data_IF_648124371237
#
_entry.id   IF_648124371237
#
_cell.length_a   1.000
_cell.length_b   1.000
_cell.length_c   1.000
_cell.angle_alpha   90.00
_cell.angle_beta   90.00
_cell.angle_gamma   90.00
#
_symmetry.space_group_name_H-M   'P 1'
#
loop_
_entity.id
_entity.type
_entity.pdbx_description
1 polymer ?
#
# COMPACT_ATOMS: atom_id res chain seq x y z
N UNK A 1 -7.93 23.77 -20.48
CA UNK A 1 -7.52 24.93 -20.79
C UNK A 1 -9.41 25.94 -21.14
N UNK A 2 -10.27 26.47 -20.62
CA UNK A 2 -11.60 27.13 -21.36
C UNK A 2 -11.68 28.41 -20.70
N UNK A 3 -11.47 29.29 -22.08
CA UNK A 3 -11.26 30.54 -22.11
C UNK A 3 -13.14 31.48 -22.39
N UNK A 4 -13.41 32.49 -21.79
CA UNK A 4 -14.51 32.98 -21.83
C UNK A 4 -14.65 34.31 -22.07
N UNK A 5 -15.72 34.90 -22.96
CA UNK A 5 -16.15 36.59 -22.73
C UNK A 5 -17.21 36.64 -21.96
N UNK A 6 -17.48 38.16 -21.75
CA UNK A 6 -19.09 38.09 -21.21
C UNK A 6 -19.96 38.43 -22.28
N UNK A 7 -20.99 38.00 -22.18
CA UNK A 7 -21.93 38.12 -23.34
C UNK A 7 -22.79 39.72 -23.33
N UNK A 8 -21.88 40.62 -23.23
CA UNK A 8 -22.27 42.31 -22.66
C UNK A 8 -21.78 43.28 -24.49
N UNK A 9 -20.76 42.13 -25.30
CA UNK A 9 -20.61 42.88 -26.97
C UNK A 9 -21.11 41.46 -28.02
N UNK A 10 -21.04 42.37 -28.68
CA UNK A 10 -21.36 41.18 -30.31
C UNK A 10 -20.65 40.63 -30.40
N UNK A 11 -21.23 38.81 -30.79
CA UNK A 11 -20.68 37.78 -30.99
C UNK A 11 -19.13 37.68 -31.53
N UNK A 12 -19.21 38.21 -32.55
CA UNK A 12 -17.59 38.00 -33.21
C UNK A 12 -16.42 38.93 -32.43
N UNK A 13 -16.80 40.19 -31.58
CA UNK A 13 -16.24 40.80 -30.72
C UNK A 13 -15.61 39.78 -29.64
N UNK A 14 -16.48 38.90 -29.10
CA UNK A 14 -16.68 38.12 -27.61
C UNK A 14 -15.79 36.79 -27.93
N UNK A 15 -16.07 36.19 -29.66
CA UNK A 15 -14.99 35.06 -30.04
C UNK A 15 -13.80 35.73 -30.00
N UNK A 16 -13.43 36.61 -30.51
CA UNK A 16 -11.86 37.02 -30.51
C UNK A 16 -11.62 37.97 -29.21
N UNK A 17 -12.22 38.12 -28.27
CA UNK A 17 -11.85 38.11 -26.88
C UNK A 17 -11.54 36.82 -26.27
N UNK A 18 -12.56 35.88 -26.25
CA UNK A 18 -12.06 34.77 -25.38
C UNK A 18 -11.26 33.80 -26.40
N UNK A 19 -10.95 34.02 -27.38
CA UNK A 19 -9.85 33.15 -28.31
C UNK A 19 -8.56 33.97 -27.31
N UNK A 20 -8.14 35.46 -27.55
CA UNK A 20 -6.93 36.01 -27.09
C UNK A 20 -6.69 35.60 -25.55
N UNK A 21 -8.02 35.38 -24.78
CA UNK A 21 -7.77 35.16 -23.22
C UNK A 21 -7.52 33.74 -23.38
N UNK A 22 -7.82 32.69 -23.93
CA UNK A 22 -7.15 31.39 -24.16
C UNK A 22 -5.89 31.72 -24.60
N UNK A 23 -5.64 31.85 -25.86
CA UNK A 23 -3.61 32.22 -25.73
C UNK A 23 -3.08 33.09 -24.88
N UNK A 24 -3.68 33.85 -23.75
CA UNK A 24 -2.91 34.35 -22.79
C UNK A 24 -2.76 33.27 -21.30
N UNK A 25 -3.77 32.77 -21.65
CA UNK A 25 -4.23 31.52 -20.26
C UNK A 25 -3.25 29.96 -20.56
N UNK A 26 -2.63 30.34 -21.88
CA UNK A 26 -2.33 29.09 -22.59
C UNK A 26 -0.42 29.72 -22.02
N UNK A 27 -0.34 30.87 -21.97
CA UNK A 27 1.25 31.26 -22.34
C UNK A 27 0.89 30.94 -20.53
N UNK A 28 0.38 31.32 -19.66
CA UNK A 28 0.74 31.31 -18.11
C UNK A 28 1.19 30.08 -17.85
N UNK A 29 0.20 29.15 -18.45
CA UNK A 29 0.47 27.80 -18.35
C UNK A 29 1.77 27.26 -18.32
N UNK A 30 2.18 27.64 -19.09
CA UNK A 30 3.29 27.26 -19.46
C UNK A 30 4.60 28.10 -18.97
N UNK A 31 4.76 29.49 -18.41
CA UNK A 31 5.39 29.58 -17.52
C UNK A 31 5.24 29.33 -16.28
N UNK A 32 4.25 28.39 -15.59
CA UNK A 32 4.35 28.32 -14.50
C UNK A 32 4.53 26.76 -13.97
N UNK A 33 3.91 26.06 -15.12
CA UNK A 33 4.48 24.59 -15.40
C UNK A 33 5.64 23.83 -16.07
N UNK A 34 6.87 25.45 -16.28
CA UNK A 34 8.09 25.02 -16.87
C UNK A 34 8.75 23.93 -15.89
N UNK A 35 9.04 22.77 -16.19
CA UNK A 35 10.08 21.85 -15.90
C UNK A 35 9.26 20.64 -14.96
N UNK A 36 7.70 20.85 -15.00
CA UNK A 36 7.23 20.10 -13.82
C UNK A 36 6.83 19.30 -15.44
N UNK A 37 6.47 17.59 -14.86
CA UNK A 37 6.10 16.24 -15.62
C UNK A 37 4.23 16.99 -15.62
N UNK A 38 3.57 17.76 -16.41
CA UNK A 38 2.43 17.37 -17.09
C UNK A 38 2.20 17.95 -18.40
N UNK A 39 0.91 17.05 -18.39
CA UNK A 39 0.79 17.46 -20.10
C UNK A 39 0.25 18.25 -20.49
N UNK A 40 0.18 18.98 -21.54
CA UNK A 40 0.10 20.20 -22.12
C UNK A 40 -1.43 20.40 -22.26
N UNK A 41 -2.07 21.38 -21.70
CA UNK A 41 -3.58 22.02 -21.81
C UNK A 41 -4.00 21.90 -23.09
N UNK A 42 -5.09 21.49 -23.09
CA UNK A 42 -6.32 21.09 -24.55
C UNK A 42 -6.72 23.18 -24.15
N UNK A 43 -6.73 23.72 -24.72
CA UNK A 43 -7.14 24.64 -25.63
C UNK A 43 -8.24 25.27 -25.80
N UNK A 44 -9.73 25.56 -25.14
CA UNK A 44 -10.77 25.98 -25.53
C UNK A 44 -11.20 27.40 -25.59
N UNK A 45 -11.75 28.32 -26.47
CA UNK A 45 -11.92 29.17 -26.58
C UNK A 45 -13.67 28.96 -27.08
N UNK A 46 -14.82 29.65 -26.13
CA UNK A 46 -16.27 29.36 -25.97
C UNK A 46 -16.60 30.32 -26.86
N UNK A 47 -16.38 31.49 -26.64
CA UNK A 47 -17.06 32.84 -27.17
C UNK A 47 -17.66 33.71 -25.68
N UNK A 48 -19.21 33.76 -26.14
CA UNK A 48 -20.00 34.39 -24.74
C UNK A 48 -20.09 33.14 -24.17
N UNK A 49 -20.53 33.82 -22.55
CA UNK A 49 -20.70 32.20 -21.23
C UNK A 49 -21.98 32.71 -21.39
N UNK A 50 -22.70 32.07 -22.14
CA UNK A 50 -23.68 32.31 -21.41
C UNK A 50 -24.50 31.37 -20.34
N UNK A 51 -24.02 30.08 -20.13
CA UNK A 51 -24.50 29.08 -19.37
C UNK A 51 -23.85 29.60 -17.92
N UNK A 52 -22.15 30.32 -18.05
CA UNK A 52 -22.29 31.27 -16.33
C UNK A 52 -22.43 31.96 -16.47
N UNK A 53 -23.41 33.00 -16.98
CA UNK A 53 -24.12 34.64 -16.74
C UNK A 53 -25.24 33.75 -16.43
N UNK A 54 -26.22 32.81 -16.77
CA UNK A 54 -27.10 32.23 -16.55
C UNK A 54 -26.66 31.85 -14.86
N UNK A 55 -25.82 30.77 -14.66
CA UNK A 55 -25.93 30.66 -13.09
C UNK A 55 -25.08 31.96 -12.28
N UNK A 56 -24.88 32.62 -12.79
CA UNK A 56 -23.92 34.07 -11.96
C UNK A 56 -25.74 34.78 -11.27
N UNK A 57 -26.06 34.95 -12.18
CA UNK A 57 -28.00 35.30 -12.58
C UNK A 57 -29.00 34.75 -11.60
N UNK A 58 -28.61 33.58 -11.18
CA UNK A 58 -29.26 32.50 -10.61
C UNK A 58 -29.08 32.72 -8.77
N UNK A 59 -27.93 33.15 -8.73
CA UNK A 59 -27.12 33.15 -7.65
C UNK A 59 -26.61 34.43 -6.89
N UNK A 60 -27.46 35.17 -7.47
CA UNK A 60 -27.04 36.78 -7.19
C UNK A 60 -28.65 37.25 -6.74
N UNK A 61 -28.19 38.35 -5.77
CA UNK A 61 -29.06 38.92 -4.96
C UNK A 61 -29.99 40.37 -5.88
N UNK A 62 -29.93 40.40 -7.45
CA UNK A 62 -30.56 41.02 -8.52
C UNK A 62 -31.95 41.23 -7.97
N UNK A 63 -32.71 42.21 -8.12
CA UNK A 63 -34.30 42.23 -7.73
C UNK A 63 -35.30 41.61 -8.62
N UNK A 64 -34.87 41.83 -10.33
CA UNK A 64 -35.80 41.35 -11.35
C UNK A 64 -34.79 39.95 -11.70
N UNK A 65 -33.87 39.13 -11.05
CA UNK A 65 -33.46 38.06 -11.86
C UNK A 65 -34.19 37.43 -11.96
N UNK A 66 -35.76 37.06 -12.46
CA UNK A 66 -36.39 35.86 -12.88
C UNK A 66 -36.66 36.49 -14.65
N UNK A 67 -36.68 38.39 -14.47
CA UNK A 67 -36.77 38.26 -15.99
C UNK A 67 -35.65 38.17 -16.66
N UNK A 68 -34.36 38.30 -16.30
CA UNK A 68 -33.39 37.90 -16.77
C UNK A 68 -32.98 36.39 -17.11
N UNK A 69 -33.58 35.76 -16.37
CA UNK A 69 -33.48 33.97 -16.77
C UNK A 69 -34.65 33.68 -17.37
N UNK A 70 -35.97 34.56 -17.72
CA UNK A 70 -37.00 34.02 -18.43
C UNK A 70 -36.45 34.32 -19.85
N UNK A 71 -35.53 35.62 -20.13
CA UNK A 71 -35.01 35.83 -21.24
C UNK A 71 -34.20 35.05 -22.13
N UNK A 72 -33.16 34.32 -20.96
CA UNK A 72 -32.33 32.92 -21.14
C UNK A 72 -32.94 32.12 -21.70
N UNK A 73 -34.33 31.85 -21.29
CA UNK A 73 -34.78 30.42 -21.53
C UNK A 73 -35.61 30.95 -22.83
N UNK A 74 -36.41 32.21 -23.49
CA UNK A 74 -37.47 32.28 -24.10
C UNK A 74 -36.36 32.17 -25.73
N UNK A 75 -35.27 32.37 -25.63
CA UNK A 75 -34.31 33.06 -26.97
C UNK A 75 -32.92 32.21 -26.65
N UNK A 76 -32.88 31.44 -27.88
CA UNK A 76 -31.85 30.78 -27.85
C UNK A 76 -30.59 31.16 -28.58
N UNK A 77 -31.08 32.50 -29.68
CA UNK A 77 -30.07 32.97 -30.25
C UNK A 77 -29.75 34.09 -29.49
N UNK A 78 -27.97 34.02 -29.55
CA UNK A 78 -26.90 34.79 -28.71
C UNK A 78 -27.29 36.63 -29.09
N UNK A 79 -27.92 36.99 -30.13
CA UNK A 79 -27.33 38.23 -30.89
C UNK A 79 -28.87 39.03 -30.09
N UNK A 80 -29.70 38.01 -30.06
CA UNK A 80 -31.26 37.84 -28.95
C UNK A 80 -31.39 38.31 -27.77
N UNK A 81 -30.44 37.42 -27.43
CA UNK A 81 -30.16 37.58 -26.08
C UNK A 81 -29.80 38.54 -25.56
N UNK A 82 -28.49 39.34 -26.08
CA UNK A 82 -27.75 40.40 -25.65
C UNK A 82 -28.63 41.76 -26.04
N UNK A 83 -29.36 42.07 -26.97
CA UNK A 83 -30.20 42.95 -27.21
C UNK A 83 -30.81 42.60 -26.48
N UNK A 84 -32.07 41.93 -26.02
CA UNK A 84 -33.36 41.98 -24.68
C UNK A 84 -32.48 41.92 -23.56
N UNK A 85 -31.57 41.42 -22.75
CA UNK A 85 -30.72 41.89 -21.89
C UNK A 85 -30.17 43.40 -21.51
N UNK A 86 -29.72 44.04 -22.95
CA UNK A 86 -29.47 45.23 -23.18
C UNK A 86 -30.57 46.32 -22.67
N UNK A 87 -31.78 46.04 -23.09
CA UNK A 87 -33.21 47.01 -23.24
C UNK A 87 -33.63 47.04 -21.82
N UNK A 88 -33.08 46.09 -21.34
CA UNK A 88 -33.58 46.06 -19.33
C UNK A 88 -32.95 47.17 -18.59
N UNK A 89 -32.85 48.25 -19.06
CA UNK A 89 -32.28 49.66 -18.71
C UNK A 89 -31.53 49.30 -17.21
N UNK A 90 -32.16 49.75 -15.88
CA UNK A 90 -31.65 49.78 -14.96
C UNK A 90 -31.15 48.33 -14.60
N UNK A 91 -31.35 46.97 -14.58
CA UNK A 91 -31.03 45.90 -14.63
C UNK A 91 -29.85 45.67 -15.53
N UNK A 92 -29.60 46.70 -16.63
CA UNK A 92 -28.43 46.48 -17.14
C UNK A 92 -26.93 46.79 -16.31
N UNK A 93 -27.84 47.93 -15.75
CA UNK A 93 -27.11 48.54 -15.51
C UNK A 93 -25.93 47.89 -13.70
N UNK A 94 -26.68 47.16 -13.37
CA UNK A 94 -26.56 46.03 -11.96
C UNK A 94 -25.89 44.68 -12.39
N UNK A 95 -25.90 44.58 -13.74
CA UNK A 95 -25.42 43.41 -14.24
C UNK A 95 -23.96 43.78 -14.82
N UNK A 96 -23.79 45.06 -15.51
CA UNK A 96 -22.31 45.57 -15.89
C UNK A 96 -21.68 45.98 -14.44
N UNK A 97 -21.76 46.30 -13.26
CA UNK A 97 -21.25 46.51 -12.43
C UNK A 97 -21.22 45.05 -11.20
N UNK A 98 -22.01 44.12 -11.42
CA UNK A 98 -21.55 42.72 -10.71
C UNK A 98 -21.28 41.56 -11.66
N UNK A 99 -22.05 41.51 -12.20
CA UNK A 99 -21.98 39.79 -12.92
C UNK A 99 -21.11 39.53 -14.17
N UNK A 100 -21.42 40.94 -15.37
CA UNK A 100 -20.95 40.75 -16.59
C UNK A 100 -19.34 40.71 -16.15
N UNK A 101 -18.79 41.09 -15.45
CA UNK A 101 -17.36 41.27 -14.87
C UNK A 101 -16.76 39.83 -14.82
N UNK A 102 -17.11 39.30 -13.92
CA UNK A 102 -17.01 37.79 -13.38
C UNK A 102 -16.67 36.80 -14.86
N UNK A 103 -17.65 36.64 -15.72
CA UNK A 103 -17.68 36.11 -17.08
C UNK A 103 -16.16 36.39 -17.58
N UNK A 104 -15.84 37.57 -17.58
CA UNK A 104 -14.30 37.62 -18.04
C UNK A 104 -13.27 36.65 -17.90
N UNK A 105 -12.95 35.12 -17.93
CA UNK A 105 -12.35 34.52 -17.40
C UNK A 105 -11.97 33.48 -17.88
N UNK A 106 -10.41 32.95 -17.59
CA UNK A 106 -10.22 31.44 -18.22
C UNK A 106 -10.12 30.25 -17.26
N UNK A 107 -10.35 29.21 -17.45
CA UNK A 107 -10.92 28.20 -16.57
C UNK A 107 -9.65 26.97 -16.42
N UNK A 108 -8.75 26.84 -16.12
CA UNK A 108 -7.86 25.71 -15.76
C UNK A 108 -8.38 24.47 -15.27
N UNK A 109 -8.76 23.16 -16.19
CA UNK A 109 -9.35 21.97 -15.26
C UNK A 109 -8.38 20.91 -15.98
N UNK A 110 -8.10 20.66 -14.09
CA UNK A 110 -7.26 19.33 -14.55
C UNK A 110 -7.88 18.71 -13.82
N UNK A 111 -7.23 17.29 -14.39
CA UNK A 111 -7.52 15.46 -14.11
C UNK A 111 -6.86 15.49 -13.50
N UNK A 112 -6.45 15.19 -12.04
CA UNK A 112 -5.14 15.07 -11.34
C UNK A 112 -5.33 13.06 -11.05
N UNK A 113 -4.35 12.17 -11.46
CA UNK A 113 -4.12 10.66 -11.37
C UNK A 113 -2.95 10.62 -9.93
N UNK A 114 -3.32 10.80 -8.81
CA UNK A 114 -2.53 9.97 -7.48
C UNK A 114 -1.99 8.66 -8.00
N UNK A 115 -0.50 8.81 -8.40
CA UNK A 115 0.57 7.68 -8.61
C UNK A 115 0.56 7.38 -6.93
N UNK A 116 1.03 6.08 -6.61
CA UNK A 116 1.45 5.78 -5.64
C UNK A 116 3.27 6.20 -5.34
N UNK A 117 3.50 6.22 -4.22
CA UNK A 117 4.86 6.42 -4.33
C UNK A 117 5.92 5.32 -4.56
N UNK A 118 7.40 5.80 -5.57
CA UNK A 118 8.23 4.92 -5.46
C UNK A 118 8.71 4.51 -4.49
N UNK A 119 9.85 3.23 -3.92
CA UNK A 119 10.60 3.63 -2.98
C UNK A 119 11.57 4.27 -2.39
N UNK A 120 12.20 5.47 -4.12
CA UNK A 120 13.15 6.12 -3.50
C UNK A 120 12.87 7.08 -3.51
N UNK A 121 11.47 7.50 -3.55
CA UNK A 121 10.35 8.61 -3.46
C UNK A 121 10.18 8.61 -1.73
N UNK A 122 9.48 7.60 -1.22
CA UNK A 122 8.98 7.45 -0.20
C UNK A 122 10.66 7.38 0.63
N UNK A 123 11.97 6.50 0.38
CA UNK A 123 12.87 7.00 0.98
C UNK A 123 13.46 8.43 1.54
N UNK A 124 13.39 9.01 0.49
CA UNK A 124 13.34 10.36 0.63
C UNK A 124 12.57 11.81 1.15
N UNK A 125 11.11 11.35 0.72
CA UNK A 125 10.21 11.92 1.88
C UNK A 125 10.50 11.18 3.83
N UNK A 126 11.03 10.04 4.03
CA UNK A 126 11.01 9.90 5.25
C UNK A 126 12.42 10.60 5.78
N UNK A 127 13.13 10.87 5.08
CA UNK A 127 14.43 11.94 5.68
C UNK A 127 13.90 13.47 5.54
N UNK A 128 13.22 13.88 4.31
CA UNK A 128 13.18 15.21 4.07
C UNK A 128 11.70 15.85 4.51
N UNK A 129 10.42 14.96 4.80
CA UNK A 129 9.36 15.57 5.46
C UNK A 129 8.52 14.52 5.96
N UNK A 130 8.82 13.84 6.51
CA UNK A 130 8.05 12.54 6.64
C UNK A 130 6.51 12.86 7.26
N UNK A 131 6.14 14.29 7.58
CA UNK A 131 5.11 14.37 8.35
C UNK A 131 3.96 14.82 7.05
N UNK A 132 4.54 14.63 5.55
CA UNK A 132 3.12 14.80 4.78
C UNK A 132 2.64 13.20 4.16
N UNK A 133 3.51 11.89 4.73
CA UNK A 133 2.89 10.97 4.46
C UNK A 133 1.93 10.52 5.04
N UNK A 134 0.76 9.68 4.55
CA UNK A 134 -0.24 8.72 4.74
C UNK A 134 0.17 7.78 5.75
N UNK A 135 -1.38 7.14 5.80
CA UNK A 135 -1.24 6.15 6.89
C UNK A 135 0.06 4.79 5.79
N UNK A 136 -0.86 4.67 4.56
CA UNK A 136 -0.27 3.56 3.77
C UNK A 136 0.94 3.99 3.28
N UNK A 137 1.60 5.15 3.29
CA UNK A 137 2.77 5.31 2.44
C UNK A 137 3.83 5.45 3.95
N UNK A 138 3.89 5.34 5.28
CA UNK A 138 4.14 5.42 6.32
C UNK A 138 4.24 3.63 6.54
N UNK A 139 3.65 3.14 6.71
CA UNK A 139 3.66 1.35 6.76
C UNK A 139 4.17 0.92 5.53
N UNK A 140 4.46 1.32 4.25
CA UNK A 140 5.07 1.17 3.19
C UNK A 140 6.62 1.08 3.22
N UNK A 141 6.58 2.54 3.58
CA UNK A 141 7.87 3.08 3.64
C UNK A 141 8.84 1.87 5.13
N UNK A 142 7.82 1.89 6.07
CA UNK A 142 8.29 0.66 7.44
C UNK A 142 8.76 -0.89 6.74
N UNK A 143 7.98 -1.52 5.57
CA UNK A 143 8.16 -2.46 5.23
C UNK A 143 9.22 -2.57 4.68
N UNK A 144 9.58 -1.51 3.81
CA UNK A 144 10.75 -1.57 2.77
C UNK A 144 11.70 -1.32 3.64
N UNK A 145 11.91 -0.79 4.74
CA UNK A 145 13.22 -0.55 6.06
C UNK A 145 13.49 -1.97 6.16
N UNK A 146 14.73 -2.26 6.10
CA UNK A 146 15.91 -3.48 6.25
C UNK A 146 15.96 -3.55 8.01
N UNK A 147 16.33 -2.58 8.69
CA UNK A 147 16.64 -2.10 9.96
C UNK A 147 15.55 -2.18 10.61
N UNK A 148 15.75 -2.59 11.86
CA UNK A 148 14.56 -2.56 12.88
C UNK A 148 14.24 -1.26 13.34
N UNK A 149 15.63 -0.34 13.39
CA UNK A 149 15.25 1.32 14.56
C UNK A 149 14.66 1.66 13.29
N UNK A 150 14.65 1.88 12.57
CA UNK A 150 13.70 2.41 11.19
C UNK A 150 12.56 1.87 11.11
N UNK A 151 12.34 0.56 11.08
CA UNK A 151 11.02 0.36 11.38
C UNK A 151 10.09 0.73 12.55
N UNK A 152 10.56 0.66 13.39
CA UNK A 152 10.32 1.12 14.69
C UNK A 152 10.09 2.94 14.80
N UNK A 153 10.86 3.37 14.02
CA UNK A 153 10.48 4.93 13.86
C UNK A 153 9.48 5.41 12.79
N UNK A 154 9.08 4.37 12.02
CA UNK A 154 8.09 4.58 10.72
C UNK A 154 6.63 4.23 11.46
N UNK A 155 6.77 3.32 12.18
CA UNK A 155 5.46 2.72 12.81
C UNK A 155 5.27 3.38 13.96
N UNK A 156 5.57 3.89 14.77
CA UNK A 156 5.56 5.04 16.08
C UNK A 156 5.00 5.76 15.50
N UNK A 157 5.63 6.56 14.19
CA UNK A 157 4.67 7.83 13.86
C UNK A 157 3.49 7.32 12.92
N UNK A 158 2.90 6.47 12.43
CA UNK A 158 2.00 5.76 12.31
C UNK A 158 0.70 5.71 13.39
N UNK A 159 1.43 5.18 14.08
CA UNK A 159 0.57 5.00 15.44
C UNK A 159 0.72 6.45 16.24
N UNK A 160 1.13 7.66 16.25
CA UNK A 160 1.29 8.75 16.81
C UNK A 160 0.07 9.38 15.91
N UNK A 161 0.27 9.65 14.49
CA UNK A 161 -0.18 10.25 13.51
C UNK A 161 -1.99 9.85 12.91
N UNK A 162 -2.08 9.04 13.14
CA UNK A 162 -3.01 7.87 12.51
C UNK A 162 -3.89 7.55 13.48
N UNK A 163 -3.49 6.83 14.83
CA UNK A 163 -3.76 6.02 15.67
C UNK A 163 -3.81 4.31 15.32
N UNK A 164 -2.44 4.32 14.28
CA UNK A 164 -2.42 2.82 13.52
C UNK A 164 -2.79 1.46 14.06
N UNK A 165 -3.55 1.10 14.46
CA UNK A 165 -3.88 -0.64 15.04
C UNK A 165 -2.47 -1.30 14.07
N UNK A 166 -2.61 -1.53 12.68
CA UNK A 166 -1.98 -2.23 12.21
C UNK A 166 -0.81 -1.98 12.39
N UNK A 167 0.22 -0.46 12.16
CA UNK A 167 1.19 -0.43 12.81
C UNK A 167 1.62 -0.66 14.46
N UNK A 168 0.75 -0.77 15.01
CA UNK A 168 1.27 -1.47 16.52
C UNK A 168 1.04 -3.18 16.39
N UNK A 169 0.19 -3.61 15.48
CA UNK A 169 0.45 -5.08 15.07
C UNK A 169 2.17 -5.49 14.23
N UNK A 170 2.23 -4.36 13.25
CA UNK A 170 3.96 -4.68 12.97
C UNK A 170 4.55 -4.12 13.34
N UNK A 171 4.96 -3.37 14.50
CA UNK A 171 5.65 -3.09 15.33
C UNK A 171 6.16 -4.80 16.10
N UNK A 172 4.86 -4.99 16.88
CA UNK A 172 5.29 -5.67 17.72
C UNK A 172 5.52 -7.50 16.76
N UNK A 173 5.45 -7.32 15.80
CA UNK A 173 6.31 -8.50 14.32
C UNK A 173 7.49 -8.11 14.68
N UNK A 174 8.05 -6.83 14.10
CA UNK A 174 9.10 -6.55 13.88
C UNK A 174 10.28 -6.92 15.01
N UNK A 175 9.78 -6.30 16.79
CA UNK A 175 10.34 -7.02 17.12
C UNK A 175 10.62 -8.58 17.92
N UNK A 176 9.61 -9.21 17.40
CA UNK A 176 9.56 -10.60 17.09
C UNK A 176 10.45 -11.02 16.11
N UNK A 177 10.58 -10.48 15.18
CA UNK A 177 11.71 -10.94 14.11
C UNK A 177 13.20 -11.08 14.48
N UNK A 178 13.54 -9.79 15.59
CA UNK A 178 14.35 -9.26 16.16
C UNK A 178 14.65 -10.23 17.37
N UNK A 179 13.99 -11.17 17.32
CA UNK A 179 14.25 -11.44 18.67
C UNK A 179 13.77 -11.21 20.27
N UNK A 180 13.67 -9.56 20.02
CA UNK A 180 13.08 -9.05 21.17
C UNK A 180 11.57 -9.56 21.83
N UNK A 181 11.52 -10.87 22.21
CA UNK A 181 10.14 -11.49 22.65
C UNK A 181 9.23 -10.13 23.63
N UNK A 182 10.50 -9.62 24.45
CA UNK A 182 9.69 -8.68 25.81
C UNK A 182 9.02 -7.23 25.12
N UNK A 183 9.44 -6.73 24.11
CA UNK A 183 9.11 -5.47 23.25
C UNK A 183 7.90 -5.94 22.32
N UNK A 184 8.04 -7.18 21.66
CA UNK A 184 7.01 -7.56 20.80
C UNK A 184 5.89 -7.91 21.95
N UNK A 185 5.32 -8.69 22.71
CA UNK A 185 4.87 -8.71 23.95
C UNK A 185 3.92 -7.35 24.18
N UNK A 186 4.95 -6.65 24.92
CA UNK A 186 4.36 -5.03 24.84
C UNK A 186 3.79 -4.90 23.96
N UNK A 187 4.28 -4.19 22.70
CA UNK A 187 3.93 -3.98 21.58
C UNK A 187 2.28 -4.71 21.16
N UNK A 188 2.11 -5.77 21.71
CA UNK A 188 0.95 -6.89 21.00
C UNK A 188 -0.58 -6.20 21.85
N UNK A 189 0.26 -6.42 23.41
CA UNK A 189 -1.07 -5.69 24.44
C UNK A 189 -1.49 -4.02 24.19
N UNK A 190 -0.93 -3.50 23.23
CA UNK A 190 -1.29 -2.24 22.85
C UNK A 190 -2.06 -2.34 21.69
N UNK A 191 -2.39 -3.58 20.71
CA UNK A 191 -3.01 -3.68 19.65
C UNK A 191 -4.48 -3.92 20.06
N UNK A 192 -5.16 -3.19 19.15
CA UNK A 192 -6.92 -2.41 19.69
C UNK A 192 -8.15 -3.51 19.26
N UNK A 193 -7.36 -4.19 17.70
CA UNK A 193 -7.80 -5.12 17.25
C UNK A 193 -7.65 -6.87 17.61
N UNK A 194 -8.44 -7.44 18.56
CA UNK A 194 -8.68 -8.99 18.79
C UNK A 194 -8.74 -10.03 17.87
N UNK A 195 -8.17 -9.85 17.16
CA UNK A 195 -8.66 -11.10 16.03
C UNK A 195 -7.70 -12.40 16.35
N UNK A 196 -7.94 -13.42 15.11
CA UNK A 196 -7.54 -14.34 14.37
C UNK A 196 -5.94 -14.05 14.71
N UNK A 197 -5.30 -13.39 14.13
CA UNK A 197 -3.97 -12.84 13.72
C UNK A 197 -3.27 -12.99 15.15
N UNK A 198 -4.11 -12.05 15.84
CA UNK A 198 -3.45 -11.48 17.31
C UNK A 198 -3.31 -12.52 17.84
N UNK A 199 -4.21 -13.13 18.29
CA UNK A 199 -4.47 -15.00 18.91
C UNK A 199 -3.38 -15.60 18.65
N UNK A 200 -3.18 -15.95 17.28
CA UNK A 200 -1.72 -16.13 16.73
C UNK A 200 -0.22 -15.61 17.01
N UNK A 201 -0.24 -14.67 16.74
CA UNK A 201 0.87 -13.92 17.53
C UNK A 201 1.51 -14.33 18.92
N UNK A 202 0.14 -14.27 19.93
CA UNK A 202 0.66 -13.79 21.11
C UNK A 202 1.01 -15.71 21.47
N UNK A 203 0.06 -16.73 20.80
CA UNK A 203 0.63 -18.06 20.50
C UNK A 203 2.24 -18.04 20.06
N UNK A 204 2.80 -17.50 19.37
CA UNK A 204 4.24 -17.53 19.09
C UNK A 204 4.93 -16.84 20.20
N UNK A 205 4.82 -15.69 20.75
CA UNK A 205 5.08 -15.02 21.97
C UNK A 205 5.20 -16.31 23.05
N UNK A 206 4.06 -16.74 23.44
CA UNK A 206 4.15 -18.22 24.32
C UNK A 206 5.30 -19.14 23.94
N UNK A 207 5.20 -19.86 22.42
CA UNK A 207 5.90 -20.59 21.71
C UNK A 207 7.71 -20.32 22.21
N UNK A 208 7.82 -18.76 21.80
CA UNK A 208 9.41 -18.43 22.14
C UNK A 208 9.87 -17.90 23.87
N UNK A 209 9.10 -18.21 24.42
CA UNK A 209 9.18 -18.60 25.72
C UNK A 209 9.15 -19.85 26.46
N UNK A 210 8.95 -20.72 25.50
CA UNK A 210 9.01 -22.44 26.08
C UNK A 210 7.74 -22.76 26.74
N UNK A 211 6.69 -21.87 26.68
CA UNK A 211 5.50 -22.18 27.26
C UNK A 211 4.75 -22.91 25.95
N UNK A 212 4.74 -23.88 25.80
CA UNK A 212 4.37 -24.97 24.99
C UNK A 212 2.83 -24.75 24.75
N UNK A 213 2.17 -25.11 26.05
CA UNK A 213 0.51 -25.63 26.31
C UNK A 213 -0.26 -24.33 25.92
N UNK A 214 0.37 -22.92 26.52
CA UNK A 214 -0.29 -21.70 26.16
C UNK A 214 0.11 -21.45 24.60
N UNK A 215 1.34 -21.79 23.92
CA UNK A 215 0.86 -21.60 22.57
C UNK A 215 0.07 -22.67 21.52
N UNK A 216 0.34 -23.71 22.21
CA UNK A 216 -0.92 -24.48 21.49
C UNK A 216 -2.43 -24.16 21.59
N UNK A 217 -2.88 -23.59 22.43
CA UNK A 217 -3.77 -23.59 23.08
C UNK A 217 -3.87 -22.24 21.85
N UNK A 218 -3.97 -21.46 21.94
CA UNK A 218 -3.50 -19.84 21.10
C UNK A 218 -3.72 -20.34 20.14
N UNK A 219 -3.00 -21.05 19.22
CA UNK A 219 -2.90 -21.43 17.46
C UNK A 219 -4.05 -22.38 17.22
N UNK A 220 -4.58 -23.16 18.33
CA UNK A 220 -6.00 -23.85 18.36
C UNK A 220 -7.00 -23.05 18.15
N UNK A 221 -6.98 -21.44 19.36
CA UNK A 221 -8.00 -20.95 18.84
C UNK A 221 -7.73 -19.98 17.80
N UNK A 222 -7.05 -19.43 17.07
CA UNK A 222 -6.51 -19.02 16.37
C UNK A 222 -7.53 -19.46 15.42
N UNK A 223 -6.93 -20.62 14.86
CA UNK A 223 -7.74 -21.87 13.60
C UNK A 223 -6.89 -21.34 12.27
N UNK A 224 -5.99 -20.50 12.07
CA UNK A 224 -5.40 -20.38 10.94
C UNK A 224 -4.21 -20.94 10.28
N UNK A 225 -4.26 -21.02 8.95
CA UNK A 225 -3.77 -21.89 8.44
C UNK A 225 -2.10 -21.54 8.99
N UNK A 226 -1.58 -20.74 9.10
CA UNK A 226 -0.67 -20.20 9.48
C UNK A 226 -0.41 -20.64 11.18
N UNK A 227 -1.34 -20.21 12.38
CA UNK A 227 -1.51 -20.91 13.70
C UNK A 227 -1.60 -22.52 13.12
N UNK A 228 -1.98 -23.31 12.24
CA UNK A 228 -2.09 -25.11 12.51
C UNK A 228 -0.47 -24.88 12.02
N UNK A 229 0.09 -24.09 10.98
CA UNK A 229 1.44 -24.64 10.81
C UNK A 229 2.29 -24.71 12.09
N UNK A 230 2.18 -23.47 13.14
CA UNK A 230 2.76 -23.46 14.47
C UNK A 230 2.56 -24.22 15.23
N UNK A 231 1.16 -24.81 15.29
CA UNK A 231 0.55 -25.87 16.33
C UNK A 231 1.49 -27.24 15.77
N UNK A 232 1.69 -27.63 14.26
CA UNK A 232 3.01 -28.48 14.15
C UNK A 232 4.26 -28.23 14.31
N UNK A 233 4.79 -26.93 14.41
CA UNK A 233 6.38 -26.84 15.15
C UNK A 233 5.83 -27.50 16.50
N UNK A 234 4.83 -26.65 17.39
CA UNK A 234 4.78 -27.40 18.92
C UNK A 234 4.95 -28.79 19.36
N UNK A 235 4.19 -29.70 18.23
CA UNK A 235 4.10 -30.82 17.85
C UNK A 235 5.66 -31.45 17.95
N UNK A 236 6.42 -31.23 16.95
CA UNK A 236 7.90 -31.48 16.50
C UNK A 236 8.58 -31.24 18.23
N UNK A 237 8.64 -29.98 19.35
CA UNK A 237 8.98 -29.86 20.04
C UNK A 237 8.81 -30.84 21.27
N UNK A 238 7.56 -30.84 21.30
CA UNK A 238 6.87 -31.91 22.32
C UNK A 238 6.77 -33.54 22.06
N UNK A 239 7.29 -33.69 21.12
CA UNK A 239 7.97 -35.18 20.59
C UNK A 239 6.11 -35.65 20.27
N UNK A 240 5.21 -35.01 19.42
CA UNK A 240 4.35 -35.90 18.96
C UNK A 240 4.37 -35.78 17.90
N UNK A 241 5.15 -36.32 17.10
CA UNK A 241 5.43 -36.56 15.64
C UNK A 241 4.22 -36.45 14.72
N UNK A 242 3.29 -37.70 15.35
CA UNK A 242 2.25 -38.17 14.28
C UNK A 242 1.49 -37.06 13.70
N UNK A 243 1.15 -35.99 15.30
CA UNK A 243 0.28 -35.03 15.11
C UNK A 243 1.06 -34.59 14.48
N UNK A 244 1.96 -33.49 14.16
CA UNK A 244 2.99 -32.59 13.42
C UNK A 244 3.09 -32.93 11.99
N UNK A 245 2.61 -34.62 11.56
CA UNK A 245 2.69 -34.75 10.11
C UNK A 245 1.16 -33.99 9.87
N UNK A 246 0.06 -34.41 10.58
CA UNK A 246 -0.86 -34.09 10.30
C UNK A 246 -1.15 -32.30 9.87
N UNK A 247 -0.80 -31.74 10.82
CA UNK A 247 -0.55 -30.40 11.14
C UNK A 247 -0.21 -29.75 9.87
N UNK A 248 0.83 -30.36 9.42
CA UNK A 248 1.94 -29.60 8.51
C UNK A 248 2.04 -30.00 6.85
N UNK A 249 0.92 -31.38 6.51
CA UNK A 249 1.52 -32.09 5.39
C UNK A 249 0.81 -31.06 4.44
N UNK A 250 -0.32 -30.27 4.69
CA UNK A 250 -0.83 -29.25 3.80
C UNK A 250 -0.26 -27.70 3.55
N UNK A 251 0.80 -27.19 4.51
CA UNK A 251 1.63 -26.44 3.90
C UNK A 251 2.15 -26.12 3.11
N UNK A 252 1.63 -24.89 2.45
CA UNK A 252 1.98 -24.84 1.01
C UNK A 252 3.75 -23.82 1.07
N UNK A 253 4.38 -24.76 -0.28
CA UNK A 253 5.62 -24.07 -0.39
C UNK A 253 6.91 -24.73 0.86
N UNK A 254 7.86 -23.56 0.57
CA UNK A 254 8.76 -24.40 1.52
C UNK A 254 9.04 -24.33 3.20
N UNK A 255 8.20 -25.69 3.29
CA UNK A 255 8.02 -25.81 5.62
C UNK A 255 9.27 -26.89 5.63
N UNK A 256 10.36 -25.98 5.78
CA UNK A 256 11.39 -27.03 6.61
C UNK A 256 10.69 -28.40 7.79
N UNK A 257 9.59 -27.88 8.32
CA UNK A 257 9.41 -28.63 9.55
C UNK A 257 8.46 -29.47 9.01
N UNK A 258 7.90 -29.76 7.78
CA UNK A 258 7.21 -30.54 6.88
C UNK A 258 8.69 -31.99 6.35
N UNK A 259 9.42 -31.40 6.37
CA UNK A 259 10.20 -32.57 6.14
C UNK A 259 10.87 -32.87 7.26
N UNK A 260 10.77 -32.14 8.18
CA UNK A 260 11.79 -32.61 9.06
C UNK A 260 10.41 -33.60 10.28
N UNK A 261 9.20 -33.29 10.25
CA UNK A 261 8.42 -34.37 10.54
C UNK A 261 8.01 -35.60 9.96
N UNK A 262 8.46 -35.18 8.61
CA UNK A 262 8.77 -36.72 7.74
C UNK A 262 9.73 -37.92 8.10
N UNK A 263 11.03 -37.11 8.38
CA UNK A 263 11.80 -37.43 8.80
C UNK A 263 11.56 -38.12 10.62
N UNK A 264 11.26 -37.51 11.40
CA UNK A 264 11.15 -37.65 12.89
C UNK A 264 10.03 -38.91 12.71
N UNK A 265 9.22 -38.97 11.89
CA UNK A 265 8.12 -40.34 11.55
C UNK A 265 8.54 -41.89 10.79
N UNK A 266 9.85 -41.73 10.52
CA UNK A 266 10.61 -42.37 9.04
C UNK A 266 9.97 -42.51 7.98
N UNK A 267 9.42 -41.58 7.51
CA UNK A 267 8.54 -41.42 6.32
C UNK A 267 9.09 -40.95 4.80
N UNK A 268 10.78 -41.61 4.51
CA UNK A 268 11.62 -40.82 4.04
C UNK A 268 11.49 -40.45 2.75
N UNK A 269 10.15 -41.42 2.33
CA UNK A 269 9.84 -41.34 0.41
C UNK A 269 9.21 -40.09 0.62
N UNK A 270 8.26 -39.44 2.00
CA UNK A 270 7.66 -38.34 1.80
C UNK A 270 8.55 -37.16 1.81
N UNK A 271 9.40 -37.25 2.99
CA UNK A 271 10.54 -36.43 3.35
C UNK A 271 10.95 -35.97 1.86
N UNK A 272 11.47 -36.79 1.11
CA UNK A 272 12.51 -36.99 0.12
C UNK A 272 11.38 -36.27 -1.43
N UNK A 273 10.32 -36.36 -1.24
CA UNK A 273 9.92 -35.59 -2.19
C UNK A 273 9.43 -33.81 -2.11
N UNK A 274 8.59 -34.38 -0.26
CA UNK A 274 8.79 -32.89 -0.02
C UNK A 274 10.16 -31.68 0.10
N UNK A 275 11.09 -32.31 0.58
CA UNK A 275 12.76 -31.56 0.07
C UNK A 275 13.04 -30.91 -0.97
N UNK A 276 12.04 -29.74 -1.48
CA UNK A 276 12.10 -29.16 -2.86
C UNK A 276 13.02 -28.44 -3.15
N UNK A 277 13.03 -27.54 -1.84
CA UNK A 277 13.78 -26.20 -1.50
C UNK A 277 15.26 -26.47 -2.21
N UNK A 278 16.28 -24.95 -2.36
CA UNK A 278 17.15 -25.09 -2.48
C UNK A 278 18.16 -24.41 -1.26
N UNK A 279 18.11 -24.37 -0.19
CA UNK A 279 18.47 -23.73 1.02
C UNK A 279 19.22 -24.78 1.76
N UNK A 280 20.38 -24.11 2.75
CA UNK A 280 20.86 -24.93 3.54
C UNK A 280 20.50 -25.93 4.27
N UNK A 281 19.05 -25.47 5.06
CA UNK A 281 18.39 -26.17 6.13
C UNK A 281 17.84 -27.50 5.30
N UNK A 282 17.52 -27.33 3.83
CA UNK A 282 16.91 -28.50 3.17
C UNK A 282 17.76 -29.40 2.90
N UNK A 283 18.75 -28.55 2.34
CA UNK A 283 20.24 -29.99 1.48
C UNK A 283 20.90 -30.32 3.37
N UNK A 284 20.39 -30.07 4.27
CA UNK A 284 20.89 -30.78 5.83
C UNK A 284 19.82 -31.40 5.79
N UNK A 285 18.39 -31.52 5.36
CA UNK A 285 17.49 -32.43 5.49
C UNK A 285 17.83 -33.75 4.52
N UNK A 286 17.90 -33.23 3.36
CA UNK A 286 18.27 -34.21 2.25
C UNK A 286 19.76 -35.17 2.45
N UNK A 287 20.68 -34.61 3.65
CA UNK A 287 21.83 -35.48 3.80
C UNK A 287 21.65 -36.16 4.57
N UNK A 288 20.83 -35.86 5.66
CA UNK A 288 20.19 -36.86 7.20
C UNK A 288 19.40 -37.90 6.03
N UNK A 289 18.49 -37.98 5.40
CA UNK A 289 17.18 -38.39 4.15
C UNK A 289 18.37 -39.33 3.74
N UNK A 290 19.75 -39.07 3.28
CA UNK A 290 20.61 -40.40 2.80
C UNK A 290 21.31 -41.12 3.51
N UNK A 291 21.61 -40.25 4.77
CA UNK A 291 22.41 -40.81 5.21
C UNK A 291 21.51 -42.28 5.87
N UNK A 292 20.21 -42.25 6.43
CA UNK A 292 19.32 -43.03 6.94
C UNK A 292 18.96 -43.98 5.72
N UNK A 293 19.47 -43.40 4.31
CA UNK A 293 19.47 -44.79 3.25
C UNK A 293 20.71 -45.28 3.13
N UNK A 294 21.39 -45.55 3.74
CA UNK A 294 22.83 -45.78 3.74
C UNK A 294 23.63 -45.09 1.87
N UNK A 295 23.00 -44.01 1.45
CA UNK A 295 23.46 -43.52 0.66
C UNK A 295 24.44 -42.18 0.69
N UNK A 296 25.66 -42.69 0.72
CA UNK A 296 26.85 -42.01 1.43
C UNK A 296 27.27 -41.37 0.10
N UNK A 297 27.17 -41.16 -0.82
CA UNK A 297 27.67 -40.37 -2.12
C UNK A 297 26.46 -38.82 -1.86
N UNK A 298 25.25 -39.36 -1.48
CA UNK A 298 24.27 -38.11 -1.70
C UNK A 298 24.51 -37.56 -0.67
N UNK A 299 25.20 -38.15 0.56
CA UNK A 299 24.92 -37.21 2.20
C UNK A 299 26.61 -36.80 2.06
N UNK A 300 27.80 -37.08 1.02
CA UNK A 300 28.73 -36.36 0.67
C UNK A 300 28.37 -35.33 -0.39
N UNK A 301 27.33 -34.96 -1.24
CA UNK A 301 26.79 -34.10 -2.36
C UNK A 301 26.10 -32.75 -1.68
N UNK A 302 25.22 -33.47 -0.96
CA UNK A 302 24.30 -32.23 0.24
C UNK A 302 25.13 -31.47 1.18
N UNK A 303 25.85 -32.90 1.87
CA UNK A 303 26.68 -32.18 2.97
C UNK A 303 27.45 -30.30 2.33
N UNK A 304 28.48 -31.13 1.13
CA UNK A 304 29.21 -30.10 0.32
C UNK A 304 28.56 -29.01 -0.08
N UNK A 305 27.25 -29.38 -0.51
CA UNK A 305 26.42 -28.00 -0.49
C UNK A 305 26.25 -27.24 0.49
N UNK A 306 25.50 -27.56 1.68
CA UNK A 306 25.74 -27.41 3.10
C UNK A 306 26.79 -26.15 3.42
N UNK A 307 28.12 -26.82 2.99
CA UNK A 307 28.97 -25.95 3.35
C UNK A 307 28.96 -24.65 2.35
N UNK A 308 29.33 -24.79 1.61
CA UNK A 308 28.82 -23.84 0.54
C UNK A 308 27.79 -22.78 0.93
N UNK A 309 27.05 -22.99 1.67
CA UNK A 309 25.39 -22.16 2.02
C UNK A 309 25.92 -21.35 3.16
N UNK A 310 25.99 -22.51 4.01
CA UNK A 310 25.99 -22.38 5.84
C UNK A 310 27.18 -23.08 6.67
N UNK A 311 28.07 -22.05 6.93
CA UNK A 311 28.98 -23.02 7.94
C UNK A 311 29.01 -22.96 9.15
N UNK A 312 27.92 -22.66 9.64
CA UNK A 312 27.74 -22.86 11.17
C UNK A 312 26.92 -24.31 11.35
N UNK A 313 25.56 -24.59 10.07
CA UNK A 313 25.20 -25.85 9.58
C UNK A 313 26.44 -27.27 9.29
N UNK A 314 27.16 -26.92 8.37
CA UNK A 314 28.14 -27.40 8.12
C UNK A 314 29.25 -27.86 9.34
N UNK A 315 29.86 -26.86 10.35
CA UNK A 315 30.38 -27.32 11.73
C UNK A 315 29.13 -28.36 12.72
N UNK A 316 28.14 -28.16 12.74
CA UNK A 316 26.59 -28.59 13.09
C UNK A 316 26.95 -30.55 12.51
N UNK A 317 26.99 -30.85 11.23
CA UNK A 317 27.09 -32.20 10.68
C UNK A 317 28.42 -32.78 11.17
N UNK A 318 29.78 -32.62 11.41
CA UNK A 318 30.13 -33.35 11.47
C UNK A 318 30.35 -33.59 13.32
N UNK A 319 28.96 -33.31 13.98
CA UNK A 319 29.21 -33.81 15.27
C UNK A 319 27.46 -34.25 15.18
N UNK A 320 27.12 -34.62 14.02
CA UNK A 320 25.41 -34.86 14.17
C UNK A 320 25.60 -36.66 14.22
N UNK A 321 25.03 -36.94 15.41
CA UNK A 321 24.94 -38.00 15.30
C UNK A 321 24.17 -39.13 13.96
N UNK A 322 22.87 -38.55 13.09
CA UNK A 322 23.09 -39.14 11.58
C UNK A 322 24.06 -39.54 10.87
N UNK A 323 24.95 -38.90 10.96
CA UNK A 323 26.31 -38.76 10.18
C UNK A 323 27.16 -39.62 10.37
N UNK A 324 27.35 -40.33 12.03
CA UNK A 324 28.14 -41.39 12.21
C UNK A 324 28.71 -42.35 11.20
N UNK A 325 27.77 -43.07 10.93
CA UNK A 325 27.94 -44.06 9.71
C UNK A 325 29.05 -42.96 8.59
N UNK A 326 28.61 -42.61 8.08
CA UNK A 326 29.28 -41.25 6.90
C UNK A 326 30.51 -41.20 7.33
N UNK A 327 31.24 -41.02 8.63
CA UNK A 327 32.53 -40.62 9.18
C UNK A 327 33.42 -41.27 9.69
N UNK A 328 32.51 -43.02 10.12
CA UNK A 328 33.84 -43.79 9.76
C UNK A 328 34.73 -44.41 9.01
#
# INVERSE_FOLDING_TARGET
VVAYASPDGGEKLNNTLSEKRSKSADKAWDKVMKGKDVADPEVKSIGQDWEGFQELVQNSDIEDKDLILRVLSMYSDPAVRESEIKNMSSVYTELKSGILPELRRARFIANVEFKNYTADELAELVESNIDILDEPALLHAAALNKNLDGKVKLYNKAITKYDSDKARFNLAVAYLNAGDVKKAEKAFADVQTKDAELTNALGVIALRKGDYETAAKNFKKAGTDAAKANLGVVDILTGDYEKAVQDLKDVKGCCHNTVLAYILTNQLDKASKTAHCKDAKVDYLRAIIAARQGNFDQVKANLDSVAKKDKALAEKATKDIEFAEYYK
#
